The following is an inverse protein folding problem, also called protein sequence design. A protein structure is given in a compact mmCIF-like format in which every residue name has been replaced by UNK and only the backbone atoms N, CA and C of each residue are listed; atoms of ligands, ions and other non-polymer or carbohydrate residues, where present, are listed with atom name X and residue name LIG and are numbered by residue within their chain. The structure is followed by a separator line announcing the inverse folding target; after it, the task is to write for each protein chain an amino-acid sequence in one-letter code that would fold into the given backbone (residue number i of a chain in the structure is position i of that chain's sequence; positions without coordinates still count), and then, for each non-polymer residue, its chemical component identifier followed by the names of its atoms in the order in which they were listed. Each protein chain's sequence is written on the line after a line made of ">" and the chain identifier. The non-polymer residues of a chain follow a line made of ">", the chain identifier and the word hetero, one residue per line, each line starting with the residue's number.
data_IF_811504818161
#
_entry.id   IF_811504818161
#
_cell.length_a   1.000
_cell.length_b   1.000
_cell.length_c   1.000
_cell.angle_alpha   90.00
_cell.angle_beta   90.00
_cell.angle_gamma   90.00
#
_symmetry.space_group_name_H-M   'P 1'
#
loop_
_entity.id
_entity.type
_entity.pdbx_description
1 polymer ?
#
# COMPACT_ATOMS: atom_id res chain seq x y z
N UNK A 1 -36.77 -3.70 -53.88
CA UNK A 1 -37.48 -3.35 -53.26
C UNK A 1 -36.63 -3.76 -51.72
N UNK A 2 -35.74 -3.56 -51.51
CA UNK A 2 -34.81 -3.91 -50.31
C UNK A 2 -36.16 -3.35 -48.37
N UNK A 3 -35.97 -4.63 -47.75
CA UNK A 3 -36.29 -4.14 -46.72
C UNK A 3 -35.17 -3.66 -45.44
N UNK A 4 -35.41 -2.95 -44.81
CA UNK A 4 -34.46 -2.48 -43.92
C UNK A 4 -34.72 -3.39 -42.82
N UNK A 5 -33.05 -3.94 -42.49
CA UNK A 5 -32.55 -4.66 -41.24
C UNK A 5 -32.90 -4.08 -39.78
N UNK A 6 -33.55 -4.96 -39.46
CA UNK A 6 -33.85 -4.54 -37.13
C UNK A 6 -32.68 -5.54 -37.30
N UNK A 7 -31.55 -4.55 -36.85
CA UNK A 7 -30.46 -5.03 -35.71
C UNK A 7 -31.16 -4.94 -34.39
N UNK A 8 -30.58 -5.97 -33.52
CA UNK A 8 -31.20 -5.89 -32.00
C UNK A 8 -30.82 -4.89 -31.08
N UNK A 9 -31.57 -4.24 -30.51
CA UNK A 9 -30.92 -3.64 -29.64
C UNK A 9 -30.24 -4.55 -28.73
N UNK A 10 -28.95 -4.45 -28.33
CA UNK A 10 -27.64 -4.46 -27.48
C UNK A 10 -27.95 -3.73 -26.40
N UNK A 11 -28.31 -4.23 -24.92
CA UNK A 11 -27.92 -2.90 -23.82
C UNK A 11 -26.54 -3.01 -22.98
N UNK A 12 -25.89 -3.80 -23.31
CA UNK A 12 -24.30 -4.22 -22.83
C UNK A 12 -23.52 -2.68 -22.90
N UNK A 13 -23.60 -1.84 -24.16
CA UNK A 13 -22.64 -0.69 -24.23
C UNK A 13 -22.92 0.86 -23.33
N UNK A 14 -23.47 0.04 -21.89
CA UNK A 14 -23.43 1.29 -21.10
C UNK A 14 -22.18 1.15 -20.11
N UNK A 15 -21.10 0.97 -20.53
CA UNK A 15 -20.12 1.38 -19.60
C UNK A 15 -19.28 2.86 -19.52
N UNK A 16 -19.85 3.52 -19.47
CA UNK A 16 -19.11 5.12 -19.75
C UNK A 16 -17.75 4.79 -18.19
N UNK A 17 -16.64 4.86 -19.16
CA UNK A 17 -15.60 5.13 -18.75
C UNK A 17 -15.87 6.64 -17.49
N UNK A 18 -16.04 6.73 -16.55
CA UNK A 18 -15.96 7.85 -15.55
C UNK A 18 -14.21 8.31 -15.40
N UNK A 19 -13.63 9.09 -15.95
CA UNK A 19 -13.02 9.71 -15.79
C UNK A 19 -12.35 10.44 -14.23
N UNK A 20 -11.70 9.38 -13.80
CA UNK A 20 -11.37 10.53 -12.75
C UNK A 20 -10.55 11.64 -12.61
N UNK A 21 -11.33 13.03 -11.93
CA UNK A 21 -10.16 14.25 -12.17
C UNK A 21 -9.37 13.96 -11.33
N UNK A 22 -7.86 14.37 -11.86
CA UNK A 22 -6.51 14.87 -11.81
C UNK A 22 -6.35 15.32 -10.22
N UNK A 23 -5.47 14.97 -9.26
CA UNK A 23 -4.98 15.52 -7.71
C UNK A 23 -5.14 16.20 -8.49
N UNK A 24 -5.66 17.75 -7.79
CA UNK A 24 -5.23 19.44 -7.89
C UNK A 24 -4.01 19.76 -7.24
N UNK A 25 -3.22 20.15 -7.96
CA UNK A 25 -2.48 21.15 -7.88
C UNK A 25 -2.89 22.60 -7.32
N UNK A 26 -2.65 23.74 -6.91
CA UNK A 26 -2.86 24.88 -6.28
C UNK A 26 -3.45 25.64 -7.60
N UNK A 27 -4.51 25.46 -8.47
CA UNK A 27 -4.87 25.93 -9.73
C UNK A 27 -5.39 27.69 -9.59
N UNK A 28 -5.01 28.56 -9.95
CA UNK A 28 -4.81 29.94 -10.52
C UNK A 28 -6.67 29.62 -11.29
N UNK A 29 -7.46 30.46 -10.94
CA UNK A 29 -8.89 30.63 -11.77
C UNK A 29 -8.57 30.86 -12.85
N UNK A 30 -9.28 30.59 -14.10
CA UNK A 30 -9.16 30.33 -15.37
C UNK A 30 -9.80 32.09 -15.89
N UNK A 31 -9.33 32.71 -16.80
CA UNK A 31 -10.48 33.91 -17.30
C UNK A 31 -11.20 33.54 -18.28
N UNK A 32 -12.43 33.55 -18.30
CA UNK A 32 -13.53 34.61 -19.06
C UNK A 32 -13.51 33.13 -20.33
N UNK A 33 -14.76 32.37 -19.86
CA UNK A 33 -15.12 31.41 -21.04
C UNK A 33 -16.96 31.85 -21.07
N UNK A 34 -17.75 31.73 -22.00
CA UNK A 34 -19.10 32.39 -22.07
C UNK A 34 -20.11 31.61 -21.56
N UNK A 35 -21.12 31.77 -20.73
CA UNK A 35 -22.24 31.77 -20.33
C UNK A 35 -22.81 30.23 -20.49
N UNK A 36 -22.78 29.34 -19.88
CA UNK A 36 -23.74 28.63 -20.13
C UNK A 36 -24.96 28.51 -18.98
N UNK A 37 -26.34 27.64 -19.04
CA UNK A 37 -27.00 28.21 -18.35
C UNK A 37 -26.90 27.12 -16.65
N UNK A 38 -26.66 28.72 -15.68
CA UNK A 38 -27.53 28.45 -14.75
C UNK A 38 -27.03 27.09 -13.80
N UNK A 39 -26.21 27.21 -12.76
CA UNK A 39 -25.85 26.38 -11.58
C UNK A 39 -26.23 27.32 -10.18
N UNK A 40 -27.27 26.69 -9.77
CA UNK A 40 -27.63 28.03 -9.00
C UNK A 40 -26.91 28.38 -7.47
N UNK A 41 -26.89 29.12 -7.06
CA UNK A 41 -25.52 29.52 -6.18
C UNK A 41 -25.62 28.62 -4.61
N UNK A 42 -24.70 28.16 -4.38
CA UNK A 42 -24.49 27.65 -2.72
C UNK A 42 -25.29 28.50 -1.77
N UNK A 43 -26.37 27.77 -1.33
CA UNK A 43 -26.63 28.50 0.11
C UNK A 43 -25.37 29.12 1.11
N UNK A 44 -25.67 30.37 1.51
CA UNK A 44 -25.25 30.76 2.60
C UNK A 44 -25.39 30.15 3.97
N UNK A 45 -24.62 29.68 4.89
CA UNK A 45 -24.45 29.21 5.99
C UNK A 45 -24.91 27.55 5.82
N UNK A 46 -24.41 26.81 5.07
CA UNK A 46 -24.58 24.99 5.57
C UNK A 46 -23.20 25.50 6.51
N UNK A 47 -22.81 24.74 8.11
CA UNK A 47 -21.95 24.77 8.82
C UNK A 47 -21.21 23.36 7.90
N UNK A 48 -19.93 23.53 8.13
CA UNK A 48 -18.59 23.14 7.47
C UNK A 48 -19.09 21.63 8.12
N UNK A 49 -19.17 20.52 6.94
CA UNK A 49 -19.11 19.37 7.71
C UNK A 49 -17.83 18.99 8.02
N UNK A 50 -18.14 18.31 9.67
CA UNK A 50 -16.74 18.34 10.14
C UNK A 50 -16.29 17.23 9.28
N UNK A 51 -15.08 17.60 8.70
CA UNK A 51 -14.30 16.55 7.49
C UNK A 51 -13.60 15.85 8.47
N UNK A 52 -13.91 14.42 7.93
CA UNK A 52 -13.89 13.26 8.39
C UNK A 52 -12.02 13.30 9.16
N UNK A 53 -11.50 13.50 9.86
CA UNK A 53 -10.19 13.69 10.53
C UNK A 53 -10.18 12.30 10.17
N UNK A 54 -9.46 11.80 8.99
CA UNK A 54 -8.70 10.45 8.36
C UNK A 54 -7.65 10.02 9.37
N UNK A 55 -7.60 9.82 10.32
CA UNK A 55 -6.38 9.59 11.02
C UNK A 55 -5.52 9.05 10.01
N UNK A 56 -4.24 10.11 9.86
CA UNK A 56 -3.35 10.08 8.95
C UNK A 56 -2.81 8.44 9.24
N UNK A 57 -1.92 7.75 8.12
CA UNK A 57 -1.55 6.50 8.09
C UNK A 57 -0.82 5.75 9.53
N UNK A 58 0.00 7.23 9.75
CA UNK A 58 0.95 6.96 11.29
C UNK A 58 0.45 7.02 11.96
N UNK A 59 -0.73 7.83 12.54
CA UNK A 59 -1.55 7.37 14.01
C UNK A 59 -2.47 6.39 14.42
N UNK A 60 -2.64 5.54 12.89
CA UNK A 60 -2.99 4.04 12.54
C UNK A 60 -2.26 3.16 13.46
N UNK A 61 -0.77 3.63 13.08
CA UNK A 61 0.42 2.41 13.32
C UNK A 61 0.88 2.74 15.07
N UNK A 62 0.40 3.45 15.06
CA UNK A 62 0.85 3.74 16.84
C UNK A 62 0.07 3.75 17.64
N UNK A 63 -1.57 3.02 16.87
CA UNK A 63 -3.03 2.40 17.56
C UNK A 63 -2.64 1.55 18.46
N UNK A 64 -2.06 1.50 19.80
CA UNK A 64 -1.75 -0.32 20.11
C UNK A 64 -3.86 -0.87 20.54
N UNK A 65 -4.78 -0.18 20.10
CA UNK A 65 -5.86 -0.77 20.26
C UNK A 65 -6.28 -1.89 19.58
N UNK A 66 -5.61 -2.40 18.48
CA UNK A 66 -5.87 -3.94 18.12
C UNK A 66 -7.52 -4.35 17.15
N UNK A 67 -8.25 -3.26 17.59
CA UNK A 67 -9.52 -3.57 16.74
C UNK A 67 -10.34 -3.33 15.93
N UNK A 68 -9.40 -3.05 14.49
CA UNK A 68 -9.66 -3.10 13.60
C UNK A 68 -9.12 -3.25 11.89
N UNK A 69 -9.20 -4.59 11.83
CA UNK A 69 -8.23 -5.48 10.37
C UNK A 69 -7.10 -4.87 10.56
N UNK A 70 -6.01 -4.75 11.08
CA UNK A 70 -4.75 -3.60 10.94
C UNK A 70 -3.76 -4.79 10.36
N UNK A 71 -4.08 -6.66 10.86
CA UNK A 71 -3.42 -7.46 10.50
C UNK A 71 -2.81 -7.78 9.06
N UNK A 72 -3.69 -7.71 7.93
CA UNK A 72 -2.91 -7.79 6.83
C UNK A 72 -2.22 -6.32 6.34
N UNK A 73 -2.31 -5.31 6.65
CA UNK A 73 -1.43 -4.09 6.67
C UNK A 73 -0.35 -4.15 7.08
N UNK A 74 -0.21 -4.75 8.62
CA UNK A 74 0.87 -4.70 9.64
C UNK A 74 2.07 -5.37 8.74
N UNK A 75 1.70 -6.47 7.98
CA UNK A 75 2.50 -7.79 7.61
C UNK A 75 3.39 -7.19 6.44
N UNK A 76 2.72 -6.05 5.64
CA UNK A 76 3.18 -5.33 4.64
C UNK A 76 4.57 -4.40 5.04
N UNK A 77 3.73 -3.69 5.97
CA UNK A 77 4.93 -2.69 6.81
C UNK A 77 6.27 -3.37 7.52
N UNK A 78 5.85 -4.46 8.21
CA UNK A 78 7.39 -5.70 8.72
C UNK A 78 7.83 -6.42 7.72
N UNK A 79 7.47 -6.42 6.53
CA UNK A 79 8.36 -6.56 5.64
C UNK A 79 9.32 -5.38 5.14
N UNK A 80 9.07 -4.61 5.19
CA UNK A 80 9.46 -3.54 4.51
C UNK A 80 10.40 -3.08 5.85
N UNK A 81 9.87 -2.76 6.99
CA UNK A 81 11.18 -2.66 8.34
C UNK A 81 12.16 -3.79 8.23
N UNK A 82 11.70 -4.85 8.08
CA UNK A 82 13.19 -6.20 8.28
C UNK A 82 13.75 -5.90 6.81
N UNK A 83 13.02 -5.98 5.76
CA UNK A 83 13.80 -5.58 4.54
C UNK A 83 15.09 -4.09 4.84
N UNK A 84 14.75 -3.36 5.36
CA UNK A 84 15.39 -1.88 5.72
C UNK A 84 16.12 -1.95 6.48
N UNK A 85 15.97 -3.45 7.65
CA UNK A 85 17.26 -3.43 8.99
C UNK A 85 18.02 -4.08 8.28
N UNK A 86 18.12 -5.06 7.24
CA UNK A 86 18.77 -6.22 7.27
C UNK A 86 19.86 -5.57 6.15
N UNK A 87 19.07 -4.57 5.41
CA UNK A 87 19.98 -3.78 4.48
C UNK A 87 20.56 -3.27 5.44
N UNK A 88 20.45 -2.27 6.27
CA UNK A 88 21.31 -1.35 7.11
C UNK A 88 22.94 -2.23 7.94
N UNK A 89 22.35 -3.30 8.73
CA UNK A 89 22.89 -4.32 8.85
C UNK A 89 24.09 -4.93 8.23
N UNK A 90 23.83 -5.04 7.17
CA UNK A 90 24.72 -5.69 5.80
C UNK A 90 25.15 -4.57 5.53
N UNK A 91 24.63 -3.49 5.17
CA UNK A 91 25.98 -2.06 4.78
C UNK A 91 26.78 -2.09 5.98
N UNK A 92 26.33 -1.97 7.05
CA UNK A 92 27.26 -1.83 8.27
C UNK A 92 28.51 -2.40 8.83
N UNK A 93 27.70 -3.68 8.52
CA UNK A 93 28.72 -5.25 8.57
C UNK A 93 30.09 -4.63 7.41
N UNK A 94 29.22 -4.94 6.03
CA UNK A 94 30.51 -4.25 4.94
C UNK A 94 31.39 -3.33 5.21
N UNK A 95 31.26 -2.28 5.95
CA UNK A 95 32.34 -0.70 6.77
C UNK A 95 32.57 -1.67 7.35
N UNK A 96 32.38 -1.86 8.30
CA UNK A 96 33.24 -2.69 9.37
C UNK A 96 34.48 -3.84 9.08
N UNK A 97 33.84 -4.67 8.37
CA UNK A 97 34.66 -5.44 7.77
C UNK A 97 35.77 -5.12 6.71
N UNK A 98 35.57 -3.48 6.10
CA UNK A 98 36.33 -2.61 5.31
C UNK A 98 37.74 -2.49 6.74
N UNK A 99 37.05 -1.72 7.62
CA UNK A 99 37.64 -1.26 8.37
C UNK A 99 38.77 -2.39 9.43
N UNK A 100 38.11 -4.10 9.36
CA UNK A 100 39.44 -4.88 9.68
C UNK A 100 40.00 -4.98 9.19
N UNK A 101 40.01 -5.22 7.56
CA UNK A 101 40.96 -5.41 7.03
C UNK A 101 42.84 -4.99 6.99
N UNK A 102 42.71 -3.57 7.67
CA UNK A 102 43.31 -2.46 8.02
C UNK A 102 44.42 -3.11 9.13
N UNK A 103 44.00 -3.87 10.05
CA UNK A 103 44.59 -4.47 11.15
C UNK A 103 45.23 -5.24 10.68
N UNK A 104 44.01 -6.87 10.33
CA UNK A 104 43.98 -8.29 9.64
C UNK A 104 42.93 -8.98 9.04
N UNK A 105 43.81 -8.24 7.35
CA UNK A 105 43.29 -8.69 6.35
C UNK A 105 42.69 -9.89 5.66
N UNK A 106 43.15 -10.81 7.00
CA UNK A 106 42.46 -12.30 6.53
C UNK A 106 41.43 -12.30 6.92
N UNK A 107 41.17 -11.99 8.26
CA UNK A 107 39.98 -11.20 9.60
C UNK A 107 38.88 -10.39 8.86
N UNK A 108 39.16 -9.22 7.92
CA UNK A 108 38.37 -8.44 7.61
C UNK A 108 37.62 -9.06 6.24
N UNK A 109 38.18 -9.66 5.35
CA UNK A 109 38.36 -10.80 4.42
C UNK A 109 37.05 -11.65 4.45
N UNK A 110 37.26 -12.52 5.41
CA UNK A 110 36.46 -13.65 5.73
C UNK A 110 35.11 -12.79 6.78
N UNK A 111 35.27 -11.48 7.18
CA UNK A 111 34.07 -10.81 7.46
C UNK A 111 33.53 -10.42 6.55
N UNK A 112 33.90 -10.02 5.67
CA UNK A 112 33.19 -9.42 4.41
C UNK A 112 32.32 -10.33 3.86
N UNK A 113 33.34 -11.28 3.50
CA UNK A 113 32.18 -12.81 3.18
C UNK A 113 31.00 -12.90 3.77
N UNK A 114 31.27 -13.41 5.18
CA UNK A 114 30.46 -13.70 5.97
C UNK A 114 29.15 -12.40 6.09
N UNK A 115 29.54 -11.42 6.32
CA UNK A 115 28.51 -10.13 5.83
C UNK A 115 27.32 -9.99 4.45
N UNK A 116 28.17 -10.66 3.42
CA UNK A 116 27.16 -10.57 1.87
C UNK A 116 26.36 -12.24 2.55
N UNK A 117 26.94 -13.01 2.70
CA UNK A 117 26.39 -14.30 2.56
C UNK A 117 25.36 -14.17 4.28
N UNK A 118 25.93 -13.72 5.05
CA UNK A 118 24.69 -13.71 6.51
C UNK A 118 23.43 -12.91 6.08
N UNK A 119 23.47 -11.65 5.86
CA UNK A 119 22.84 -10.64 4.97
C UNK A 119 21.78 -11.27 3.65
N UNK A 120 22.09 -11.96 3.00
CA UNK A 120 21.46 -13.06 2.34
C UNK A 120 20.63 -13.78 2.35
N UNK A 121 21.21 -14.52 3.45
CA UNK A 121 20.58 -15.77 4.37
C UNK A 121 19.58 -15.04 4.98
N UNK A 122 19.56 -14.05 5.78
CA UNK A 122 18.74 -13.08 6.33
C UNK A 122 17.59 -12.73 5.94
N UNK A 123 17.57 -12.31 4.44
CA UNK A 123 16.54 -11.94 3.92
C UNK A 123 15.64 -13.08 3.17
N UNK A 124 16.43 -14.51 2.50
CA UNK A 124 15.94 -16.06 2.31
C UNK A 124 14.75 -16.12 4.20
N UNK A 125 15.75 -15.75 4.92
CA UNK A 125 14.74 -16.21 6.08
C UNK A 125 13.53 -15.42 6.41
N UNK A 126 13.81 -14.30 6.75
CA UNK A 126 12.67 -13.46 6.56
C UNK A 126 11.72 -13.55 5.13
N UNK A 127 11.83 -13.42 4.15
CA UNK A 127 11.16 -13.96 3.47
C UNK A 127 10.00 -15.23 3.77
N UNK A 128 11.00 -16.46 3.96
CA UNK A 128 10.55 -18.07 4.58
C UNK A 128 9.78 -17.53 5.93
N UNK A 129 9.87 -16.89 6.76
CA UNK A 129 8.78 -16.25 8.11
C UNK A 129 7.65 -15.69 7.74
N UNK A 130 8.12 -14.28 7.06
CA UNK A 130 6.92 -13.95 6.36
C UNK A 130 5.82 -14.54 5.57
N UNK A 131 6.01 -15.62 4.73
CA UNK A 131 5.26 -16.49 3.89
C UNK A 131 4.24 -17.33 4.92
N UNK A 132 5.35 -17.71 5.82
CA UNK A 132 4.48 -18.22 7.39
C UNK A 132 3.27 -17.40 7.75
N UNK A 133 3.89 -16.61 8.38
CA UNK A 133 2.73 -15.65 9.02
C UNK A 133 2.04 -14.53 8.48
N UNK A 134 2.09 -14.89 7.08
CA UNK A 134 0.92 -14.50 6.39
C UNK A 134 -0.26 -15.92 5.53
N UNK A 135 0.18 -17.02 5.69
CA UNK A 135 -0.43 -18.08 5.27
C UNK A 135 -1.63 -18.41 6.69
N UNK A 136 -0.66 -18.04 7.75
CA UNK A 136 -1.44 -17.98 9.34
C UNK A 136 -2.84 -17.33 9.03
N UNK A 137 -2.05 -15.71 8.76
CA UNK A 137 -3.76 -15.07 8.51
C UNK A 137 -4.17 -15.27 8.01
N UNK A 138 -4.06 -15.55 6.69
CA UNK A 138 -4.98 -15.95 6.09
C UNK A 138 -6.19 -17.20 5.64
N UNK A 139 -5.52 -17.90 6.68
CA UNK A 139 -6.30 -19.27 7.18
C UNK A 139 -6.74 -18.98 8.42
N UNK A 140 -6.62 -17.85 8.95
CA UNK A 140 -7.42 -17.12 10.25
C UNK A 140 -9.29 -15.97 9.19
N UNK A 141 -8.67 -15.65 8.86
CA UNK A 141 -9.70 -14.84 7.89
C UNK A 141 -10.63 -15.55 7.07
N UNK A 142 -10.01 -16.82 6.38
CA UNK A 142 -11.20 -17.73 5.85
C UNK A 142 -12.10 -18.57 7.15
N UNK A 143 -11.62 -18.45 7.98
CA UNK A 143 -11.93 -19.32 9.37
C UNK A 143 -13.24 -18.59 9.79
N UNK A 144 -13.08 -16.78 9.81
CA UNK A 144 -13.72 -15.69 9.89
C UNK A 144 -15.14 -15.71 8.77
N UNK A 145 -14.88 -16.22 7.78
CA UNK A 145 -15.99 -16.20 6.85
C UNK A 145 -16.86 -16.82 7.15
N UNK A 146 -16.23 -18.22 7.11
CA UNK A 146 -17.14 -19.40 7.45
C UNK A 146 -18.02 -19.13 8.40
N UNK A 147 -16.94 -18.49 9.98
CA UNK A 147 -18.25 -18.44 10.96
C UNK A 147 -19.35 -17.40 10.59
N UNK A 148 -19.22 -16.59 9.67
CA UNK A 148 -20.35 -14.99 9.63
C UNK A 148 -21.46 -16.04 8.31
N UNK A 149 -20.50 -17.18 7.68
CA UNK A 149 -21.78 -17.78 6.71
C UNK A 149 -21.93 -19.52 7.90
N UNK A 150 -21.49 -19.74 8.96
CA UNK A 150 -22.11 -20.81 9.37
C UNK A 150 -23.27 -20.28 10.76
N UNK A 151 -23.82 -19.41 10.71
CA UNK A 151 -24.76 -18.84 11.90
C UNK A 151 -26.31 -19.06 11.76
N UNK A 152 -26.53 -20.10 12.23
CA UNK A 152 -27.44 -20.49 12.74
C UNK A 152 -27.66 -19.76 14.21
#
# INVERSE_FOLDING_TARGET
>A
MNAPGEYPYDPSQQYGYQQQPPPGGPGTPPPGGPYGPGTPPPPPGAPGQPMPTEKGFFGSLFDFSFREFVTSKIIKLLYILWLVLIGIFTLSGVITSFGFMAIEPVSGFLGLLGTILGGAIAVLITRVGLELLIVVFRISEDLSAIRKRGGF
#
